data_IF_873347683343
#
_entry.id   IF_873347683343
#
_cell.length_a   1.000
_cell.length_b   1.000
_cell.length_c   1.000
_cell.angle_alpha   90.00
_cell.angle_beta   90.00
_cell.angle_gamma   90.00
#
_symmetry.space_group_name_H-M   'P 1'
#
loop_
_entity.id
_entity.type
_entity.pdbx_description
1 polymer ?
#
# COMPACT_ATOMS: atom_id res chain seq x y z
N UNK A 1 -1.86 36.87 42.07
CA UNK A 1 -2.35 35.60 42.78
C UNK A 1 -2.78 34.40 41.97
N UNK A 2 -3.79 35.11 41.09
CA UNK A 2 -4.75 34.66 39.74
C UNK A 2 -3.65 34.07 38.73
N UNK A 3 -2.52 34.77 38.36
CA UNK A 3 -1.69 34.85 37.16
C UNK A 3 -0.97 33.08 37.42
N UNK A 4 -0.40 33.05 38.22
CA UNK A 4 0.43 31.90 38.35
C UNK A 4 -0.67 30.21 38.54
N UNK A 5 -2.17 30.88 38.40
CA UNK A 5 -2.70 29.52 38.42
C UNK A 5 -3.59 29.25 37.20
N UNK A 6 -3.35 29.81 36.19
CA UNK A 6 -3.06 29.82 34.97
C UNK A 6 -1.99 29.28 34.05
N UNK A 7 -1.27 29.82 34.41
CA UNK A 7 0.06 28.72 33.78
C UNK A 7 0.47 27.28 34.21
N UNK A 8 -0.06 26.59 35.57
CA UNK A 8 0.02 25.64 35.87
C UNK A 8 -0.58 24.81 35.18
N UNK A 9 -2.25 25.43 34.61
CA UNK A 9 -3.10 24.54 33.83
C UNK A 9 -2.72 24.03 32.48
N UNK A 10 -2.06 24.90 31.95
CA UNK A 10 -1.28 24.88 30.34
C UNK A 10 -0.19 23.47 29.91
N UNK A 11 0.51 23.49 31.34
CA UNK A 11 1.20 22.34 31.59
C UNK A 11 0.85 21.05 31.70
N UNK A 12 -0.44 20.63 31.36
CA UNK A 12 -1.00 19.39 31.50
C UNK A 12 -1.42 18.66 30.13
N UNK A 13 -1.01 18.19 29.38
CA UNK A 13 -0.94 17.34 28.28
C UNK A 13 -0.63 17.82 26.79
N UNK A 14 0.70 17.81 26.70
CA UNK A 14 1.15 18.03 24.94
C UNK A 14 0.70 16.30 24.54
N UNK A 15 -0.52 16.82 23.83
CA UNK A 15 -0.65 15.86 22.93
C UNK A 15 -0.04 14.85 22.11
N UNK A 16 0.05 13.50 22.71
CA UNK A 16 1.13 12.37 22.35
C UNK A 16 1.30 12.38 20.91
N UNK A 17 2.57 12.75 20.40
CA UNK A 17 2.94 12.95 18.82
C UNK A 17 2.40 11.97 18.25
N UNK A 18 1.80 11.79 17.02
CA UNK A 18 1.53 10.67 16.25
C UNK A 18 2.23 9.73 16.12
N UNK A 19 3.89 9.79 16.76
CA UNK A 19 4.81 8.51 16.85
C UNK A 19 4.44 7.97 17.59
N UNK A 20 4.00 8.30 18.89
CA UNK A 20 3.77 7.67 19.64
C UNK A 20 2.23 6.77 19.86
N UNK A 21 1.51 7.38 19.06
CA UNK A 21 0.34 6.46 18.85
C UNK A 21 0.45 5.82 17.90
N UNK A 22 1.16 5.45 16.72
CA UNK A 22 1.65 4.80 16.08
C UNK A 22 2.69 3.30 16.18
N UNK A 23 3.21 3.66 17.19
CA UNK A 23 4.03 2.89 18.27
C UNK A 23 3.12 2.13 18.78
N UNK A 24 2.53 2.72 19.92
CA UNK A 24 1.68 1.89 20.60
C UNK A 24 0.90 0.79 19.84
N UNK A 25 -0.03 1.23 19.19
CA UNK A 25 -0.91 0.54 18.52
C UNK A 25 -0.39 -0.78 17.11
N UNK A 26 -0.70 -1.64 17.40
CA UNK A 26 0.06 -2.95 16.92
C UNK A 26 -0.27 -2.71 15.19
N UNK A 27 -1.52 -2.23 15.34
CA UNK A 27 -2.18 -1.91 13.67
C UNK A 27 -1.22 -0.88 13.09
N UNK A 28 -1.24 -0.22 13.51
CA UNK A 28 -1.23 1.51 13.01
C UNK A 28 0.35 1.20 12.33
N UNK A 29 1.30 0.89 13.46
CA UNK A 29 2.85 0.04 13.46
C UNK A 29 2.85 -0.81 12.38
N UNK A 30 1.91 -1.81 11.82
CA UNK A 30 2.19 -3.04 11.02
C UNK A 30 1.71 -2.08 10.10
N UNK A 31 0.65 -1.49 9.68
CA UNK A 31 -0.19 -0.84 8.28
C UNK A 31 1.22 0.02 7.92
N UNK A 32 2.05 0.91 8.71
CA UNK A 32 3.10 2.07 8.35
C UNK A 32 4.24 1.02 7.86
N UNK A 33 4.87 -0.26 8.67
CA UNK A 33 6.00 -0.59 8.07
C UNK A 33 5.59 -1.00 6.32
N UNK A 34 3.80 -1.69 6.33
CA UNK A 34 3.13 -2.65 5.39
C UNK A 34 3.60 -1.54 3.79
N UNK A 35 3.02 0.02 4.48
CA UNK A 35 3.28 0.91 3.55
C UNK A 35 4.66 1.31 2.96
N UNK A 36 5.34 1.50 3.74
CA UNK A 36 6.76 1.45 3.77
C UNK A 36 7.45 0.52 2.53
N UNK A 37 7.41 -0.88 2.97
CA UNK A 37 7.85 -2.21 2.35
C UNK A 37 7.22 -2.02 0.66
N UNK A 38 5.48 -1.99 0.66
CA UNK A 38 5.40 -1.89 -0.09
C UNK A 38 5.38 -0.72 -1.49
N UNK A 39 5.55 0.61 -0.83
CA UNK A 39 5.73 1.53 -1.07
C UNK A 39 7.11 1.49 -2.28
N UNK A 40 8.50 1.02 -1.19
CA UNK A 40 9.76 0.91 -2.00
C UNK A 40 9.60 -0.33 -3.16
N UNK A 41 9.10 -1.33 -3.16
CA UNK A 41 8.55 -2.31 -3.72
C UNK A 41 8.29 -1.99 -5.46
N UNK A 42 6.70 -1.69 -4.78
CA UNK A 42 6.45 -1.23 -6.22
C UNK A 42 6.92 -0.21 -6.93
N UNK A 43 7.65 1.23 -6.26
CA UNK A 43 8.22 2.21 -7.05
C UNK A 43 9.72 2.07 -7.84
N UNK A 44 10.36 0.80 -6.91
CA UNK A 44 11.54 0.24 -7.39
C UNK A 44 11.45 -0.12 -8.82
N UNK A 45 10.31 -0.89 -9.75
CA UNK A 45 9.93 -1.38 -10.99
C UNK A 45 8.97 -0.01 -11.79
N UNK A 46 8.16 0.75 -11.45
CA UNK A 46 7.49 1.21 -11.92
C UNK A 46 8.07 2.17 -13.41
N UNK A 47 9.63 2.38 -13.25
CA UNK A 47 10.58 3.72 -13.94
C UNK A 47 11.11 2.65 -14.62
N UNK A 48 11.34 1.37 -14.35
CA UNK A 48 11.96 0.11 -15.36
C UNK A 48 10.88 -0.81 -16.02
N UNK A 49 9.47 -0.69 -15.55
CA UNK A 49 8.72 -1.41 -16.82
C UNK A 49 8.51 -1.09 -18.32
N UNK A 50 9.01 0.21 -18.91
CA UNK A 50 9.60 0.56 -20.18
C UNK A 50 10.76 -0.50 -20.67
N UNK A 51 11.70 -0.30 -19.99
CA UNK A 51 12.60 -0.93 -20.38
C UNK A 51 12.65 -2.28 -20.23
N UNK A 52 11.96 -3.27 -19.51
CA UNK A 52 11.61 -4.48 -19.82
C UNK A 52 10.69 -4.83 -20.99
N UNK A 53 9.78 -3.95 -21.01
CA UNK A 53 8.69 -4.28 -22.05
C UNK A 53 9.53 -4.18 -23.72
N UNK A 54 10.23 -2.85 -23.75
CA UNK A 54 11.11 -2.70 -25.00
C UNK A 54 12.41 -3.41 -25.18
N UNK A 55 13.19 -3.98 -23.71
CA UNK A 55 14.51 -4.52 -24.19
C UNK A 55 14.20 -5.89 -23.82
N UNK A 56 13.16 -6.61 -23.02
CA UNK A 56 13.59 -8.02 -23.29
C UNK A 56 12.27 -8.74 -23.78
N UNK A 57 11.06 -7.56 -23.65
CA UNK A 57 10.23 -8.43 -24.74
C UNK A 57 9.85 -8.13 -26.17
N UNK A 58 10.53 -7.01 -26.51
CA UNK A 58 11.29 -6.11 -27.92
C UNK A 58 9.72 -5.72 -28.21
N UNK A 59 8.97 -4.85 -27.67
CA UNK A 59 7.63 -3.95 -28.13
C UNK A 59 8.64 -3.19 -28.32
N UNK A 60 7.51 -2.03 -29.35
CA UNK A 60 7.82 -0.76 -30.09
C UNK A 60 7.82 -0.16 -28.57
N UNK A 61 8.48 1.47 -28.61
CA UNK A 61 8.24 2.50 -27.71
C UNK A 61 6.87 3.02 -27.60
N UNK A 62 5.91 3.07 -29.04
CA UNK A 62 4.57 2.80 -28.75
C UNK A 62 3.64 1.73 -28.08
N UNK A 63 3.64 0.51 -28.09
CA UNK A 63 3.36 -0.30 -27.51
C UNK A 63 3.49 -0.30 -25.56
N UNK A 64 4.47 0.14 -25.86
CA UNK A 64 5.25 0.19 -24.35
C UNK A 64 4.29 1.39 -23.62
N UNK A 65 3.77 2.28 -24.80
CA UNK A 65 3.25 3.29 -24.40
C UNK A 65 1.81 3.06 -24.13
N UNK A 66 1.16 1.90 -25.01
CA UNK A 66 -0.29 1.79 -24.17
C UNK A 66 -0.09 0.24 -23.53
N UNK A 67 1.03 0.10 -22.93
CA UNK A 67 1.22 -0.45 -21.49
C UNK A 67 0.36 0.24 -20.41
N UNK A 68 0.71 1.43 -20.30
CA UNK A 68 0.12 2.56 -19.61
C UNK A 68 -1.23 2.89 -19.38
N UNK A 69 -1.67 2.53 -20.59
CA UNK A 69 -3.24 2.40 -20.50
C UNK A 69 -3.81 1.01 -20.02
N UNK A 70 -3.53 0.49 -19.62
CA UNK A 70 -3.86 -1.00 -18.83
C UNK A 70 -4.64 -0.08 -16.89
N UNK A 71 -3.43 0.99 -16.71
CA UNK A 71 -3.95 1.03 -15.59
C UNK A 71 -5.27 2.10 -15.56
N UNK A 72 -6.11 2.68 -16.47
CA UNK A 72 -7.30 2.42 -16.52
C UNK A 72 -8.61 1.79 -15.68
N UNK A 73 -8.08 0.42 -15.56
CA UNK A 73 -8.41 -0.53 -15.18
C UNK A 73 -8.85 -0.51 -13.77
N UNK A 74 -7.63 0.14 -13.00
CA UNK A 74 -6.92 0.33 -11.49
C UNK A 74 -8.39 1.27 -11.09
N UNK A 75 -8.75 1.84 -11.06
CA UNK A 75 -10.25 2.60 -10.95
C UNK A 75 -11.40 1.50 -10.60
N UNK A 76 -11.74 1.03 -11.66
CA UNK A 76 -12.59 0.09 -11.86
C UNK A 76 -12.14 -1.27 -10.62
N UNK A 77 -10.99 -1.91 -10.17
CA UNK A 77 -11.11 -3.03 -9.81
C UNK A 77 -10.54 -2.56 -8.45
N UNK A 78 -10.08 -0.54 -8.30
CA UNK A 78 -10.55 -0.59 -6.69
C UNK A 78 -11.99 -0.55 -6.29
N UNK A 79 -12.85 0.05 -7.13
CA UNK A 79 -14.08 0.05 -6.94
C UNK A 79 -14.63 -1.71 -6.83
N UNK A 80 -14.14 -2.24 -7.37
CA UNK A 80 -14.86 -4.25 -7.05
C UNK A 80 -14.09 -4.41 -5.40
N UNK A 81 -12.47 -3.96 -5.74
CA UNK A 81 -11.66 -4.84 -4.26
C UNK A 81 -12.39 -3.85 -2.94
N UNK A 82 -13.01 -2.65 -3.06
CA UNK A 82 -13.74 -1.77 -1.99
C UNK A 82 -15.04 -2.29 -1.35
N UNK A 83 -15.67 -2.40 -2.43
CA UNK A 83 -16.96 -3.29 -2.46
C UNK A 83 -16.91 -4.64 -2.07
N UNK A 84 -16.12 -5.34 -2.02
CA UNK A 84 -15.82 -6.63 -1.71
C UNK A 84 -15.54 -6.45 -0.05
N UNK A 85 -14.26 -6.06 0.15
CA UNK A 85 -14.07 -5.67 1.46
C UNK A 85 -15.14 -4.73 2.41
N UNK A 86 -15.87 -4.16 1.48
CA UNK A 86 -16.95 -3.54 2.63
C UNK A 86 -17.89 -4.85 2.99
N UNK A 87 -18.31 -6.06 2.28
CA UNK A 87 -19.03 -6.71 1.92
C UNK A 87 -18.35 -8.18 3.01
N UNK A 88 -17.07 -8.49 2.85
CA UNK A 88 -16.32 -9.23 3.92
C UNK A 88 -16.13 -8.36 5.24
N UNK A 89 -16.13 -7.21 5.68
CA UNK A 89 -16.18 -6.93 6.89
C UNK A 89 -14.73 -7.27 7.01
N UNK A 90 -13.75 -7.05 6.66
CA UNK A 90 -12.61 -7.62 6.74
C UNK A 90 -11.55 -6.92 6.04
N UNK A 91 -10.90 -5.50 6.30
CA UNK A 91 -9.98 -4.33 5.03
C UNK A 91 -8.93 -5.28 5.00
N UNK A 92 -8.28 -6.05 6.45
CA UNK A 92 -6.97 -6.80 6.30
C UNK A 92 -6.69 -8.08 5.25
N UNK A 93 -7.99 -8.60 5.60
CA UNK A 93 -8.23 -10.23 4.61
C UNK A 93 -7.98 -9.40 3.08
N UNK A 94 -9.03 -8.68 2.86
CA UNK A 94 -8.75 -8.30 1.50
C UNK A 94 -7.46 -7.61 0.75
N UNK A 95 -6.91 -6.66 1.64
CA UNK A 95 -5.18 -6.29 1.72
C UNK A 95 -4.88 -7.94 1.20
N UNK A 96 -4.66 -8.49 1.96
CA UNK A 96 -4.34 -10.26 1.78
C UNK A 96 -4.02 -10.67 0.51
N UNK A 97 -5.16 -10.61 0.03
CA UNK A 97 -5.72 -11.56 -0.83
C UNK A 97 -4.91 -10.33 -2.33
N UNK A 98 -4.77 -9.50 -2.22
CA UNK A 98 -4.55 -8.65 -3.20
C UNK A 98 -2.85 -8.39 -3.30
N UNK A 99 -2.68 -8.17 -2.29
CA UNK A 99 -1.08 -8.62 -2.05
C UNK A 99 -0.17 -9.94 -2.28
N UNK A 100 -1.14 -10.71 -2.04
CA UNK A 100 -1.27 -12.67 -2.87
C UNK A 100 -1.34 -12.20 -4.61
N UNK A 101 -2.61 -11.21 -5.09
CA UNK A 101 -2.40 -11.22 -6.11
C UNK A 101 -1.69 -10.63 -6.87
N UNK A 102 -0.79 -9.53 -6.25
CA UNK A 102 0.05 -8.51 -6.46
C UNK A 102 1.68 -9.35 -6.74
N UNK A 103 1.73 -10.16 -5.82
CA UNK A 103 2.96 -11.39 -5.94
C UNK A 103 3.18 -11.95 -6.82
N UNK A 104 1.82 -13.11 -7.11
CA UNK A 104 1.76 -13.45 -8.26
C UNK A 104 1.40 -12.73 -9.92
N UNK A 105 1.39 -11.68 -9.54
CA UNK A 105 1.24 -10.98 -10.78
C UNK A 105 2.68 -10.35 -11.47
N UNK A 106 3.70 -10.34 -10.11
CA UNK A 106 5.00 -9.65 -10.30
C UNK A 106 5.65 -10.79 -10.60
N UNK A 107 5.78 -11.92 -10.26
CA UNK A 107 6.18 -13.64 -10.83
C UNK A 107 5.52 -13.85 -12.15
N UNK A 108 4.30 -13.62 -12.45
CA UNK A 108 3.91 -13.92 -14.22
C UNK A 108 4.46 -13.11 -15.01
N UNK A 109 5.06 -11.85 -14.87
CA UNK A 109 5.51 -10.33 -15.32
C UNK A 109 7.09 -10.94 -15.51
N UNK A 110 7.54 -11.73 -14.38
CA UNK A 110 9.22 -11.71 -14.45
C UNK A 110 9.17 -12.91 -15.50
N UNK A 111 8.42 -13.56 -15.56
CA UNK A 111 8.06 -15.17 -16.97
C UNK A 111 7.70 -14.63 -17.86
N UNK A 112 7.17 -13.48 -18.12
CA UNK A 112 6.47 -13.24 -19.56
C UNK A 112 7.55 -13.39 -20.78
N UNK A 113 6.89 -13.81 -21.87
CA UNK A 113 7.96 -13.94 -22.90
C UNK A 113 6.87 -13.74 -24.34
N UNK A 114 5.66 -13.33 -23.91
CA UNK A 114 4.75 -12.74 -25.04
C UNK A 114 4.29 -11.63 -25.08
N UNK A 115 4.31 -10.08 -25.77
CA UNK A 115 3.79 -9.10 -25.88
C UNK A 115 2.46 -8.66 -25.47
N UNK A 116 1.70 -9.51 -25.48
CA UNK A 116 0.97 -9.40 -24.76
C UNK A 116 0.30 -9.75 -23.52
N UNK A 117 0.93 -10.47 -22.60
CA UNK A 117 1.26 -11.11 -21.51
C UNK A 117 1.17 -9.97 -20.39
N UNK A 118 2.18 -8.89 -20.12
CA UNK A 118 2.03 -8.04 -19.74
C UNK A 118 0.52 -6.82 -19.68
N UNK A 119 0.15 -7.03 -20.55
CA UNK A 119 -0.99 -6.07 -20.65
C UNK A 119 -2.34 -6.74 -19.56
N UNK A 120 -2.67 -8.07 -19.85
CA UNK A 120 -3.06 -8.95 -19.31
C UNK A 120 -2.92 -9.46 -17.90
N UNK A 121 -2.09 -9.36 -17.64
CA UNK A 121 -0.99 -9.43 -15.51
C UNK A 121 -1.43 -8.03 -15.57
N UNK A 122 -1.32 -7.08 -15.95
CA UNK A 122 -1.72 -5.56 -15.38
C UNK A 122 -2.67 -5.23 -15.09
N UNK A 123 -4.15 -5.89 -15.99
CA UNK A 123 -5.28 -5.30 -16.17
C UNK A 123 -6.03 -6.45 -14.96
N UNK A 124 -5.68 -7.92 -15.20
CA UNK A 124 -5.93 -8.35 -14.08
C UNK A 124 -5.25 -8.71 -12.34
N UNK A 125 -4.41 -8.70 -12.69
CA UNK A 125 -3.79 -9.46 -10.95
C UNK A 125 -3.41 -7.64 -10.63
N UNK A 126 -2.44 -6.44 -11.41
CA UNK A 126 -1.33 -6.03 -10.55
C UNK A 126 -3.00 -4.40 -10.65
N UNK A 127 -3.39 -4.57 -11.41
CA UNK A 127 -4.52 -3.71 -11.30
C UNK A 127 -5.35 -3.60 -9.75
N UNK A 128 -5.83 -5.15 -9.54
CA UNK A 128 -6.47 -5.36 -8.19
C UNK A 128 -5.56 -5.08 -6.57
N UNK A 129 -4.33 -5.70 -7.23
CA UNK A 129 -2.99 -5.50 -5.85
C UNK A 129 -2.89 -4.00 -6.11
N UNK A 130 -3.10 -2.97 -6.79
CA UNK A 130 -2.89 -1.46 -6.42
C UNK A 130 -4.45 -0.96 -5.62
N UNK A 131 -5.30 -1.77 -5.49
CA UNK A 131 -6.23 -1.06 -3.98
C UNK A 131 -5.54 -1.95 -2.86
N UNK A 132 -4.69 -2.57 -2.46
CA UNK A 132 -4.17 -3.16 -1.56
C UNK A 132 -3.64 -1.95 -0.17
N UNK A 133 -3.26 -0.91 -0.80
CA UNK A 133 -2.42 0.21 0.04
C UNK A 133 -3.63 1.23 -0.06
N UNK A 134 -4.95 1.07 -0.75
CA UNK A 134 -5.95 1.98 0.08
C UNK A 134 -6.83 1.01 1.13
N UNK A 135 -6.96 -0.02 1.14
CA UNK A 135 -7.09 -0.87 2.36
C UNK A 135 -6.63 -0.60 3.43
N UNK A 136 -5.03 -0.50 3.26
CA UNK A 136 -4.33 -0.22 4.76
C UNK A 136 -4.94 1.38 5.24
N UNK A 137 -4.70 1.73 4.45
CA UNK A 137 -5.62 3.31 4.40
C UNK A 137 -6.71 3.31 5.36
N UNK A 138 -7.72 2.49 4.83
CA UNK A 138 -9.06 2.64 5.26
C UNK A 138 -8.86 1.84 6.54
N UNK A 139 -7.98 0.85 6.81
CA UNK A 139 -7.98 0.26 8.13
C UNK A 139 -7.67 0.96 9.27
N UNK A 140 -6.31 2.18 9.02
CA UNK A 140 -5.96 3.23 9.93
C UNK A 140 -7.48 3.84 9.69
N UNK A 141 -8.21 4.50 9.30
CA UNK A 141 -9.35 5.33 9.49
C UNK A 141 -10.48 4.62 10.53
N UNK A 142 -10.69 3.33 10.05
CA UNK A 142 -11.33 2.68 11.40
C UNK A 142 -10.84 1.99 11.90
N UNK A 143 -9.85 2.93 12.60
CA UNK A 143 -8.98 2.08 13.90
C UNK A 143 -9.06 3.70 14.74
N UNK A 144 -9.12 5.11 13.89
CA UNK A 144 -8.90 6.04 14.39
C UNK A 144 -10.41 6.44 14.54
N UNK A 145 -11.46 6.13 13.67
CA UNK A 145 -12.69 6.26 14.31
C UNK A 145 -13.32 5.48 15.63
N UNK A 146 -12.69 4.40 15.72
CA UNK A 146 -12.73 3.41 16.60
C UNK A 146 -11.92 4.24 18.31
N UNK A 147 -11.03 4.52 18.13
CA UNK A 147 -10.32 5.14 19.10
C UNK A 147 -9.36 6.86 18.90
N UNK A 148 -10.95 7.53 18.79
CA UNK A 148 -10.41 8.68 18.28
C UNK A 148 -9.27 9.35 19.02
N UNK A 149 -8.04 10.43 18.94
CA UNK A 149 -6.88 11.05 18.90
C UNK A 149 -6.61 12.58 18.77
N UNK A 150 -6.49 13.35 19.60
CA UNK A 150 -6.22 14.70 19.02
C UNK A 150 -5.08 14.77 17.84
N UNK A 151 -4.30 13.74 17.73
CA UNK A 151 -3.33 13.63 16.77
C UNK A 151 -3.69 12.48 15.27
N UNK A 152 -4.84 12.34 15.27
CA UNK A 152 -6.08 11.84 13.85
C UNK A 152 -5.24 12.16 12.47
N UNK A 153 -5.31 13.26 12.42
CA UNK A 153 -5.21 14.08 11.33
C UNK A 153 -3.35 13.80 11.03
N UNK A 154 -2.64 13.92 11.53
CA UNK A 154 -0.86 13.74 11.81
C UNK A 154 -0.85 12.24 11.41
N UNK A 155 -1.85 11.35 12.21
CA UNK A 155 -1.38 9.85 12.28
C UNK A 155 -1.50 9.78 10.69
N UNK A 156 -2.48 9.56 9.79
CA UNK A 156 -3.35 10.16 8.67
C UNK A 156 -1.99 10.56 7.51
N UNK A 157 -1.60 11.48 8.15
CA UNK A 157 -0.42 12.31 7.16
C UNK A 157 0.91 11.37 7.30
N UNK A 158 0.92 10.90 8.33
CA UNK A 158 2.49 9.92 8.79
C UNK A 158 1.99 8.93 7.92
N UNK A 159 1.58 8.20 7.81
CA UNK A 159 0.97 6.97 6.63
C UNK A 159 1.18 7.48 5.32
N UNK A 160 0.80 8.70 4.69
CA UNK A 160 0.86 8.81 3.39
C UNK A 160 2.37 9.18 2.97
N UNK A 161 2.88 9.89 3.96
CA UNK A 161 4.48 10.30 3.73
C UNK A 161 5.15 8.65 3.85
N UNK A 162 4.89 7.75 4.73
CA UNK A 162 5.73 6.60 4.66
C UNK A 162 5.66 6.09 2.98
N UNK A 163 4.61 5.70 2.69
CA UNK A 163 4.47 5.54 1.43
C UNK A 163 4.65 6.46 0.18
N UNK A 164 4.61 7.69 0.45
CA UNK A 164 5.45 8.87 -0.95
C UNK A 164 7.13 8.50 -0.70
N UNK A 165 7.83 8.24 0.55
CA UNK A 165 9.16 7.65 1.25
C UNK A 165 9.48 6.98 0.05
N UNK A 166 8.93 5.49 -0.18
CA UNK A 166 8.87 4.99 -1.14
C UNK A 166 9.04 5.21 -2.34
N UNK A 167 8.13 5.62 -3.03
CA UNK A 167 8.19 6.56 -3.75
C UNK A 167 9.32 7.30 -4.65
N UNK A 168 10.08 8.17 -3.74
CA UNK A 168 11.41 8.75 -3.93
C UNK A 168 12.71 7.56 -3.64
N UNK A 169 12.54 7.06 -3.02
CA UNK A 169 13.74 5.97 -2.72
C UNK A 169 13.67 5.39 -3.62
N UNK A 170 12.66 4.86 -3.84
CA UNK A 170 12.28 3.02 -5.15
C UNK A 170 12.74 2.85 -6.40
N UNK A 171 13.14 4.10 -6.83
CA UNK A 171 13.67 4.51 -8.34
C UNK A 171 15.01 4.29 -8.57
N UNK A 172 15.80 4.88 -7.54
CA UNK A 172 16.89 5.11 -7.10
C UNK A 172 17.22 3.45 -7.00
N UNK A 173 16.72 2.52 -6.44
CA UNK A 173 16.63 1.71 -6.33
C UNK A 173 16.63 0.64 -7.03
N UNK A 174 15.50 0.91 -7.89
CA UNK A 174 15.29 0.01 -9.07
C UNK A 174 16.11 0.46 -10.18
N UNK A 175 16.84 1.27 -10.67
CA UNK A 175 17.86 1.51 -11.46
C UNK A 175 18.94 0.67 -11.15
N UNK A 176 19.46 1.13 -10.24
CA UNK A 176 20.83 0.14 -9.14
C UNK A 176 20.64 -1.26 -9.93
N UNK A 177 19.27 -2.22 -9.20
CA UNK A 177 18.92 -3.20 -8.71
C UNK A 177 18.65 -3.74 -10.17
N UNK A 178 18.22 -3.30 -11.33
CA UNK A 178 17.86 -3.25 -12.66
C UNK A 178 19.07 -3.77 -13.58
N UNK A 179 20.16 -2.40 -13.16
CA UNK A 179 21.55 -2.98 -13.76
C UNK A 179 22.52 -4.09 -13.22
N UNK A 180 22.25 -4.22 -12.33
CA UNK A 180 23.44 -5.06 -11.05
C UNK A 180 22.56 -6.44 -11.65
N UNK A 181 21.27 -6.64 -11.12
CA UNK A 181 20.62 -8.35 -11.64
C UNK A 181 19.86 -8.47 -12.74
N UNK A 182 19.54 -7.32 -13.31
CA UNK A 182 18.40 -7.26 -14.82
C UNK A 182 17.10 -7.28 -14.29
N UNK A 183 16.44 -7.38 -15.53
CA UNK A 183 14.71 -6.62 -15.01
C UNK A 183 14.36 -7.91 -15.04
N UNK A 184 14.29 -8.95 -15.14
CA UNK A 184 13.00 -9.92 -14.59
C UNK A 184 13.80 -10.19 -13.22
N UNK A 185 15.02 -10.80 -12.48
CA UNK A 185 15.17 -10.76 -10.93
C UNK A 185 14.47 -9.42 -10.64
N UNK A 186 14.27 -7.93 -11.17
CA UNK A 186 13.70 -7.18 -10.37
C UNK A 186 12.50 -6.88 -10.51
N UNK A 187 11.65 -7.36 -10.92
CA UNK A 187 10.34 -7.75 -11.27
C UNK A 187 10.05 -9.53 -9.58
N UNK A 188 10.91 -9.90 -9.37
CA UNK A 188 10.60 -10.74 -8.59
C UNK A 188 10.29 -10.39 -7.25
N UNK A 189 11.88 -9.51 -6.97
CA UNK A 189 11.92 -8.77 -5.92
C UNK A 189 11.19 -7.49 -5.59
N UNK A 190 10.49 -7.31 -6.45
CA UNK A 190 9.07 -6.57 -6.40
C UNK A 190 8.16 -7.42 -5.85
N UNK A 191 7.69 -8.13 -6.28
CA UNK A 191 6.74 -9.47 -6.12
C UNK A 191 7.20 -9.54 -4.99
N UNK A 192 7.96 -10.20 -4.28
CA UNK A 192 8.57 -10.25 -2.50
C UNK A 192 8.58 -9.20 -1.57
N UNK A 193 8.95 -8.25 -2.21
CA UNK A 193 8.37 -7.06 -1.32
C UNK A 193 6.81 -6.71 -1.10
N UNK A 194 6.13 -6.97 -2.27
CA UNK A 194 4.35 -6.82 -2.15
C UNK A 194 4.09 -8.12 -0.64
N UNK A 195 4.99 -9.28 -1.15
CA UNK A 195 4.56 -10.35 -0.19
C UNK A 195 4.79 -10.31 1.24
N UNK A 196 6.09 -9.71 1.02
CA UNK A 196 6.64 -9.13 2.58
C UNK A 196 5.81 -8.00 3.53
N UNK A 197 5.21 -7.50 2.78
CA UNK A 197 4.41 -6.44 3.08
C UNK A 197 3.08 -6.48 4.16
N UNK A 198 2.92 -8.02 3.88
CA UNK A 198 1.70 -9.13 4.63
C UNK A 198 2.40 -9.21 6.16
N UNK A 199 4.17 -9.23 6.54
CA UNK A 199 4.49 -9.81 7.77
C UNK A 199 4.11 -8.89 8.97
N UNK A 200 4.30 -7.40 8.45
CA UNK A 200 4.15 -6.92 9.83
C UNK A 200 2.73 -6.74 10.15
N UNK A 201 1.58 -7.40 9.49
CA UNK A 201 0.21 -7.28 9.66
C UNK A 201 -0.28 -9.08 10.71
N UNK A 202 0.76 -9.92 10.13
CA UNK A 202 0.36 -11.26 10.80
C UNK A 202 0.00 -11.12 12.46
N UNK A 203 -1.22 -11.61 12.42
CA UNK A 203 -1.76 -11.99 13.73
C UNK A 203 -2.33 -10.74 14.35
N UNK A 204 -2.43 -9.79 13.52
CA UNK A 204 -3.57 -8.10 13.57
C UNK A 204 -4.59 -8.49 12.72
N UNK A 205 -6.02 -8.76 13.82
CA UNK A 205 -7.21 -8.69 13.24
C UNK A 205 -7.61 -7.28 13.05
N UNK A 206 -8.43 -6.98 11.86
CA UNK A 206 -8.95 -5.55 11.96
C UNK A 206 -10.83 -6.22 12.03
N UNK A 207 -11.54 -5.89 13.14
CA UNK A 207 -13.04 -6.04 13.00
C UNK A 207 -13.70 -4.77 12.72
N UNK A 208 -13.25 -4.55 11.42
CA UNK A 208 -14.35 -3.47 10.38
C UNK A 208 -15.86 -4.03 10.91
N UNK A 209 -16.37 -5.30 10.74
CA UNK A 209 -17.83 -5.83 11.16
C UNK A 209 -18.27 -5.11 12.77
N UNK A 210 -17.78 -5.26 13.80
CA UNK A 210 -18.19 -5.27 14.47
C UNK A 210 -18.62 -3.99 14.88
N UNK A 211 -17.83 -2.69 14.30
CA UNK A 211 -17.92 -0.75 14.15
C UNK A 211 -19.44 -0.83 13.15
N UNK A 212 -19.95 -1.88 12.55
CA UNK A 212 -21.09 -1.27 11.93
C UNK A 212 -22.27 -2.00 12.49
N UNK A 213 -22.17 -3.21 13.31
CA UNK A 213 -22.88 -3.53 14.40
C UNK A 213 -22.96 -2.94 15.13
N UNK A 214 -22.65 -1.65 15.62
CA UNK A 214 -22.73 -0.66 16.70
C UNK A 214 -23.59 0.31 16.21
N UNK A 215 -23.02 0.85 14.81
CA UNK A 215 -23.89 1.99 14.10
C UNK A 215 -25.04 1.42 13.19
N UNK A 216 -25.43 0.08 13.55
CA UNK A 216 -26.73 -0.42 13.05
C UNK A 216 -27.88 -1.06 14.10
N UNK A 217 -27.68 -0.65 15.31
CA UNK A 217 -28.44 -0.28 16.25
C UNK A 217 -29.06 0.96 16.72
N UNK A 218 -30.17 0.61 15.91
CA UNK A 218 -31.13 2.11 16.40
C UNK A 218 -31.45 2.75 18.05
#
# INVERSE_FOLDING_TARGET
>A
MASRLSETAESSSRPLSASRYILRSRLLRGVFISLVISGIGISVTVPQITLFLVGELHLSTAQAGLYFLTNLTAPIAGYLVGSLSDRAGSRLLVFRLSAIAGFLGWVLMAVAMQAWMPFAINMLLLSTAGAGAAQLQAAVRDELNRRPTPADNEVVAVMRMAMAFGWIVGPVIGAVLGAVIGLRPLLLVTGLCVLLSLVPLIGVKSDSAAARRALSTP
#
